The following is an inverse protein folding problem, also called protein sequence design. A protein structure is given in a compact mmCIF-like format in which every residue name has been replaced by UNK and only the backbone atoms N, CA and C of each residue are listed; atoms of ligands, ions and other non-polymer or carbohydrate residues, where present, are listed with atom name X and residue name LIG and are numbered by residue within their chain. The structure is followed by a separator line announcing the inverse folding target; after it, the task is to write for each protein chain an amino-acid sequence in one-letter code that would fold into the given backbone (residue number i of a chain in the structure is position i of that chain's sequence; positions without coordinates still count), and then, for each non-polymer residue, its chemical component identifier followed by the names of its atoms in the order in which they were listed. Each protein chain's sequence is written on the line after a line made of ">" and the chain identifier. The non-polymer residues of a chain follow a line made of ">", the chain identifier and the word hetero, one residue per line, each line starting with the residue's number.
data_IF_941501297226
#
_entry.id   IF_941501297226
#
_cell.length_a   1.000
_cell.length_b   1.000
_cell.length_c   1.000
_cell.angle_alpha   90.00
_cell.angle_beta   90.00
_cell.angle_gamma   90.00
#
_symmetry.space_group_name_H-M   'P 1'
#
loop_
_entity.id
_entity.type
_entity.pdbx_description
1 polymer ?
#
# COMPACT_ATOMS: atom_id res chain seq x y z
N UNK A 1 14.46 -5.29 17.32
CA UNK A 1 13.11 -5.13 17.64
C UNK A 1 12.52 -5.19 15.89
N UNK A 2 11.52 -6.14 16.04
CA UNK A 2 10.62 -5.71 14.48
C UNK A 2 9.99 -4.44 14.47
N UNK A 3 10.08 -3.99 13.13
CA UNK A 3 9.71 -3.04 12.61
C UNK A 3 8.31 -3.61 11.98
N UNK A 4 7.10 -2.86 12.42
CA UNK A 4 5.60 -3.24 11.73
C UNK A 4 4.83 -1.67 11.29
N UNK A 5 5.78 -1.75 9.82
CA UNK A 5 4.83 -0.07 9.22
C UNK A 5 4.04 -0.13 9.45
N UNK A 6 2.45 -0.62 9.43
CA UNK A 6 1.23 -0.11 10.20
C UNK A 6 1.27 0.98 11.08
N UNK A 7 1.98 0.41 12.17
CA UNK A 7 1.95 0.83 13.72
C UNK A 7 3.40 2.04 13.70
N UNK A 8 4.13 1.90 12.72
CA UNK A 8 5.12 3.12 12.64
C UNK A 8 4.54 4.46 11.90
N UNK A 9 3.85 4.23 10.73
CA UNK A 9 3.62 4.96 9.59
C UNK A 9 2.31 5.05 9.53
N UNK A 10 1.26 5.18 10.72
CA UNK A 10 0.28 5.59 10.10
C UNK A 10 -0.16 6.94 9.82
N UNK A 11 0.23 7.51 9.28
CA UNK A 11 -0.34 8.36 8.08
C UNK A 11 -0.25 7.99 6.55
N UNK A 12 0.67 6.99 6.60
CA UNK A 12 0.77 6.05 5.42
C UNK A 12 -1.05 4.84 5.19
N UNK A 13 -1.05 4.38 6.56
CA UNK A 13 -1.53 3.28 6.43
C UNK A 13 -3.05 3.06 7.51
N UNK A 14 -3.00 4.43 8.13
CA UNK A 14 -4.40 4.48 8.85
C UNK A 14 -4.94 6.05 8.84
N UNK A 15 -5.08 6.55 7.69
CA UNK A 15 -5.40 7.67 7.40
C UNK A 15 -6.84 8.39 7.79
N UNK A 16 -7.33 9.25 8.10
CA UNK A 16 -7.96 10.17 8.76
C UNK A 16 -8.94 10.64 7.87
N UNK A 17 -10.40 10.35 8.37
CA UNK A 17 -11.48 10.82 7.32
C UNK A 17 -11.61 12.05 6.78
N UNK A 18 -10.67 13.29 7.17
CA UNK A 18 -10.34 14.24 6.46
C UNK A 18 -9.38 14.35 5.44
N UNK A 19 -9.56 14.77 3.77
CA UNK A 19 -8.40 14.65 3.28
C UNK A 19 -7.27 15.82 3.89
N UNK A 20 -5.79 15.09 3.81
CA UNK A 20 -4.90 15.81 4.27
C UNK A 20 -3.32 15.51 3.55
N UNK A 21 -3.17 16.43 3.15
CA UNK A 21 -1.28 16.81 1.91
C UNK A 21 -1.06 15.59 2.93
N UNK A 22 0.36 14.94 2.83
CA UNK A 22 1.57 14.19 3.31
C UNK A 22 2.42 13.93 2.50
N UNK A 23 3.43 13.59 3.06
CA UNK A 23 4.82 13.35 2.07
C UNK A 23 5.15 11.87 2.17
N UNK A 24 4.99 11.19 1.22
CA UNK A 24 5.41 9.87 1.30
C UNK A 24 6.69 10.03 1.06
N UNK A 25 8.05 9.12 1.81
CA UNK A 25 9.28 8.83 1.66
C UNK A 25 9.64 7.83 0.89
N UNK A 26 10.94 8.05 0.52
CA UNK A 26 11.37 6.26 -0.47
C UNK A 26 11.48 5.07 0.54
N UNK A 27 10.45 4.26 0.05
CA UNK A 27 10.46 2.73 0.38
C UNK A 27 10.81 1.79 -0.46
N UNK A 28 11.53 0.47 0.04
CA UNK A 28 11.65 -0.71 -0.89
C UNK A 28 10.72 -1.10 -1.17
N UNK A 29 10.52 -1.98 -1.98
CA UNK A 29 9.35 -2.99 -2.66
C UNK A 29 9.93 -3.85 -3.81
N UNK A 30 9.18 -5.18 -3.57
CA UNK A 30 9.39 -6.03 -4.54
C UNK A 30 8.38 -5.74 -5.47
N UNK A 31 8.45 -5.67 -6.60
CA UNK A 31 7.53 -5.74 -7.56
C UNK A 31 7.33 -6.62 -8.61
N UNK A 32 6.33 -6.47 -9.32
CA UNK A 32 6.03 -7.28 -10.55
C UNK A 32 5.27 -6.62 -11.69
N UNK A 33 5.73 -6.46 -12.70
CA UNK A 33 5.26 -6.20 -14.13
C UNK A 33 3.96 -6.80 -14.42
N UNK A 34 2.60 -6.21 -14.80
CA UNK A 34 1.78 -7.41 -15.61
C UNK A 34 0.81 -6.35 -15.84
N UNK A 35 -0.25 -6.60 -16.73
CA UNK A 35 -1.40 -6.09 -17.68
C UNK A 35 -2.85 -6.66 -17.58
N UNK A 36 -3.95 -6.18 -17.51
CA UNK A 36 -4.94 -7.52 -17.55
C UNK A 36 -6.28 -7.14 -16.17
N UNK A 37 -7.22 -7.77 -16.39
CA UNK A 37 -8.52 -7.38 -15.18
C UNK A 37 -7.64 -8.07 -13.97
N UNK A 38 -7.68 -7.45 -12.73
CA UNK A 38 -7.28 -7.59 -11.75
C UNK A 38 -8.87 -8.64 -11.70
N UNK A 39 -10.03 -8.82 -11.58
CA UNK A 39 -10.93 -9.38 -11.12
C UNK A 39 -11.48 -10.02 -12.42
N UNK A 40 -10.72 -10.57 -13.57
CA UNK A 40 -10.71 -11.46 -14.44
C UNK A 40 -11.00 -13.34 -14.16
N UNK A 41 -11.39 -14.22 -14.99
CA UNK A 41 -12.12 -15.08 -14.77
C UNK A 41 -10.27 -16.06 -14.18
N UNK A 42 -9.34 -15.35 -14.65
CA UNK A 42 -7.92 -16.16 -14.46
C UNK A 42 -7.59 -15.80 -12.99
N UNK A 43 -8.37 -14.99 -12.34
CA UNK A 43 -8.04 -14.45 -10.62
C UNK A 43 -9.38 -14.95 -9.64
N UNK A 44 -10.22 -14.90 -10.54
CA UNK A 44 -11.58 -15.77 -9.43
C UNK A 44 -11.17 -17.24 -8.89
N UNK A 45 -11.85 -17.33 -7.67
CA UNK A 45 -10.91 -18.43 -6.53
C UNK A 45 -11.35 -19.91 -7.11
#
# INVERSE_FOLDING_TARGET
>A
MKYQWRKQEKDLYLPKAKPTLITVPEQNFFMIRGQGDPNGEDFSE
#
